data_IF_579799445761
#
_entry.id   IF_579799445761
#
_cell.length_a   1.000
_cell.length_b   1.000
_cell.length_c   1.000
_cell.angle_alpha   90.00
_cell.angle_beta   90.00
_cell.angle_gamma   90.00
#
_symmetry.space_group_name_H-M   'P 1'
#
loop_
_entity.id
_entity.type
_entity.pdbx_description
1 polymer ?
#
# COMPACT_ATOMS: atom_id res chain seq x y z
N UNK A 1 -13.37 54.43 -25.51
CA UNK A 1 -12.39 53.53 -26.11
C UNK A 1 -11.89 53.87 -25.35
N UNK A 2 -10.70 52.16 -24.86
CA UNK A 2 -10.30 51.85 -23.95
C UNK A 2 -8.70 52.51 -23.67
N UNK A 3 -9.07 52.83 -22.12
CA UNK A 3 -7.36 53.22 -21.90
C UNK A 3 -6.56 52.59 -20.41
N UNK A 4 -6.40 51.83 -22.13
CA UNK A 4 -5.06 51.23 -20.86
C UNK A 4 -4.21 51.96 -20.67
N UNK A 5 -3.13 51.97 -19.40
CA UNK A 5 -2.31 52.88 -18.95
C UNK A 5 -0.86 52.23 -19.59
N UNK A 6 -0.44 52.62 -20.72
CA UNK A 6 0.73 52.40 -21.31
C UNK A 6 1.75 52.80 -21.06
N UNK A 7 2.63 52.50 -20.04
CA UNK A 7 4.24 53.09 -19.16
C UNK A 7 5.01 52.30 -20.22
N UNK A 8 5.97 53.09 -21.18
CA UNK A 8 7.33 52.08 -21.45
C UNK A 8 8.57 52.90 -20.35
N UNK A 9 8.42 51.83 -19.47
CA UNK A 9 8.89 51.94 -18.21
C UNK A 9 8.80 52.39 -17.01
N UNK A 10 8.97 51.64 -15.99
CA UNK A 10 8.85 51.79 -14.75
C UNK A 10 7.43 52.48 -14.22
N UNK A 11 5.93 52.03 -14.11
CA UNK A 11 4.99 52.78 -13.15
C UNK A 11 5.26 52.77 -11.34
N UNK A 12 6.06 54.40 -11.13
CA UNK A 12 6.24 53.88 -9.59
C UNK A 12 4.80 55.16 -8.76
N UNK A 13 4.32 54.33 -7.93
CA UNK A 13 3.05 55.03 -7.42
C UNK A 13 3.14 55.69 -6.34
N UNK A 14 4.12 56.23 -5.94
CA UNK A 14 4.29 56.61 -4.48
C UNK A 14 4.50 55.60 -3.88
N UNK A 15 4.45 55.80 -2.03
CA UNK A 15 4.61 55.26 -1.07
C UNK A 15 3.52 54.46 -0.45
N UNK A 16 2.78 54.16 -0.98
CA UNK A 16 1.48 53.43 -0.91
C UNK A 16 0.84 52.63 -1.88
N UNK A 17 1.38 52.61 -3.09
CA UNK A 17 1.08 51.35 -4.05
C UNK A 17 -0.11 52.37 -5.11
N UNK A 18 -0.68 51.01 -6.08
CA UNK A 18 -1.42 51.31 -6.88
C UNK A 18 -2.71 51.40 -5.67
N UNK A 19 -3.80 52.47 -5.39
CA UNK A 19 -5.10 52.02 -5.17
C UNK A 19 -6.00 52.07 -6.11
N UNK A 20 -6.76 51.20 -6.50
CA UNK A 20 -8.35 51.03 -7.25
C UNK A 20 -9.44 50.36 -6.70
N UNK A 21 -10.51 51.41 -7.12
CA UNK A 21 -11.89 50.88 -6.25
C UNK A 21 -12.56 49.65 -6.77
N UNK A 22 -11.82 48.86 -7.64
CA UNK A 22 -12.28 47.82 -8.65
C UNK A 22 -11.03 47.19 -9.34
N UNK A 23 -11.50 45.92 -9.68
CA UNK A 23 -10.30 45.02 -10.31
C UNK A 23 -9.37 45.09 -11.25
N UNK A 24 -8.08 45.38 -10.44
CA UNK A 24 -6.94 45.11 -11.32
C UNK A 24 -6.02 43.82 -11.42
N UNK A 25 -6.18 44.00 -13.08
CA UNK A 25 -5.95 42.96 -14.08
C UNK A 25 -4.70 43.06 -14.65
N UNK A 26 -3.44 42.08 -14.11
CA UNK A 26 -2.14 41.96 -15.00
C UNK A 26 -2.33 40.94 -16.37
N UNK A 27 -2.04 41.21 -17.39
CA UNK A 27 -2.18 40.30 -18.65
C UNK A 27 -1.61 40.80 -19.84
N UNK A 28 -0.98 39.58 -20.62
CA UNK A 28 -0.27 39.71 -21.72
C UNK A 28 -0.59 38.66 -22.34
N UNK A 29 -0.65 39.46 -24.21
CA UNK A 29 -0.87 38.34 -25.07
C UNK A 29 0.32 37.91 -26.00
N UNK A 30 1.32 37.93 -25.37
CA UNK A 30 2.51 37.50 -25.28
C UNK A 30 2.62 35.65 -25.21
N UNK A 31 3.74 34.98 -24.75
CA UNK A 31 4.45 33.87 -24.44
C UNK A 31 5.22 33.98 -22.93
N UNK A 32 5.45 35.24 -22.98
CA UNK A 32 6.34 35.90 -21.62
C UNK A 32 5.24 36.13 -20.77
N UNK A 33 6.28 35.42 -19.31
CA UNK A 33 5.54 35.88 -17.92
C UNK A 33 4.50 37.05 -18.17
N UNK A 34 3.50 37.11 -17.51
CA UNK A 34 2.40 38.30 -17.60
C UNK A 34 3.33 38.88 -16.17
N UNK A 35 3.63 38.57 -15.01
CA UNK A 35 4.12 39.14 -14.25
C UNK A 35 5.58 38.22 -13.89
N UNK A 36 6.57 38.87 -12.98
CA UNK A 36 7.93 38.57 -12.86
C UNK A 36 7.94 39.82 -11.59
N UNK A 37 8.52 39.01 -10.24
CA UNK A 37 8.21 39.72 -8.97
C UNK A 37 9.98 39.66 -9.03
N UNK A 38 10.76 40.45 -9.20
CA UNK A 38 12.45 40.16 -8.17
C UNK A 38 12.54 41.22 -7.19
N UNK A 39 12.36 40.76 -6.21
CA UNK A 39 13.05 41.28 -4.81
C UNK A 39 14.95 40.82 -4.70
N UNK A 40 15.65 41.94 -4.54
CA UNK A 40 17.09 42.23 -4.61
C UNK A 40 17.81 42.46 -2.97
N UNK A 41 16.79 42.60 -2.13
CA UNK A 41 17.04 43.08 -0.70
C UNK A 41 16.21 41.82 0.27
N UNK A 42 16.79 42.13 1.32
CA UNK A 42 16.53 41.39 2.53
C UNK A 42 14.60 41.35 2.83
N UNK A 43 13.99 41.86 2.35
CA UNK A 43 12.68 41.79 2.66
C UNK A 43 11.91 40.80 1.72
N UNK A 44 10.69 40.21 1.86
CA UNK A 44 9.62 39.67 1.64
C UNK A 44 9.31 39.54 -0.54
N UNK A 45 9.23 38.27 -1.25
CA UNK A 45 9.39 38.53 -2.20
C UNK A 45 8.25 38.87 -2.55
N UNK A 46 6.89 38.12 -1.49
CA UNK A 46 5.64 38.38 -2.02
C UNK A 46 4.86 37.96 -1.17
N UNK A 47 3.48 38.94 -0.57
CA UNK A 47 2.67 39.25 0.62
C UNK A 47 0.97 39.29 -0.08
N UNK A 48 0.43 38.82 -0.04
CA UNK A 48 -0.82 38.84 0.12
C UNK A 48 -1.65 38.81 1.15
N UNK A 49 -2.47 39.74 1.03
CA UNK A 49 -3.01 40.23 2.49
C UNK A 49 -4.81 40.09 2.15
N UNK A 50 -5.51 39.52 3.11
CA UNK A 50 -6.86 39.85 2.98
C UNK A 50 -7.24 40.44 4.16
N UNK A 51 -7.80 42.12 3.66
CA UNK A 51 -7.75 43.25 4.76
C UNK A 51 -6.30 43.61 5.45
N UNK A 52 -6.58 43.14 7.06
CA UNK A 52 -5.08 43.48 7.65
C UNK A 52 -4.53 41.98 7.54
N UNK A 53 -4.69 41.13 7.24
CA UNK A 53 -4.19 39.87 8.24
C UNK A 53 -3.05 38.66 6.28
N UNK A 54 -2.49 38.61 6.66
CA UNK A 54 -1.26 38.05 5.52
C UNK A 54 -1.62 36.73 5.36
N UNK A 55 -2.14 36.06 4.20
CA UNK A 55 -3.05 35.22 4.02
C UNK A 55 -1.85 34.62 2.79
N UNK A 56 -1.02 34.55 2.74
CA UNK A 56 0.24 34.37 1.64
C UNK A 56 1.25 34.95 1.70
N UNK A 57 2.55 34.25 1.70
CA UNK A 57 3.43 34.82 2.04
C UNK A 57 4.59 34.02 1.34
N UNK A 58 5.84 34.67 0.71
CA UNK A 58 6.95 34.22 0.15
C UNK A 58 8.16 34.85 0.56
N UNK A 59 8.73 34.31 1.54
CA UNK A 59 9.65 35.02 2.14
C UNK A 59 11.03 35.30 1.41
N UNK A 60 12.08 36.17 1.79
CA UNK A 60 13.48 36.08 1.44
C UNK A 60 13.73 34.74 1.32
N UNK A 61 14.83 34.37 0.29
CA UNK A 61 15.40 32.91 0.21
C UNK A 61 14.28 31.89 -0.14
N UNK A 62 12.98 32.14 -0.42
CA UNK A 62 11.63 31.46 -0.94
C UNK A 62 10.96 30.37 -0.26
N UNK A 63 10.60 30.71 0.72
CA UNK A 63 9.57 29.95 1.63
C UNK A 63 8.50 30.31 1.79
N UNK A 64 7.66 29.12 1.26
CA UNK A 64 6.29 29.76 1.21
C UNK A 64 5.30 29.44 1.83
N UNK A 65 4.74 30.15 2.39
CA UNK A 65 3.37 30.62 3.57
C UNK A 65 1.95 30.66 3.02
N UNK A 66 1.00 29.32 3.53
CA UNK A 66 -0.36 29.66 3.18
C UNK A 66 -0.64 30.19 4.88
N UNK A 67 -1.61 30.71 5.10
CA UNK A 67 -2.21 31.61 6.35
C UNK A 67 -1.46 31.46 7.27
N UNK A 68 0.06 31.53 7.05
CA UNK A 68 1.12 32.00 8.08
C UNK A 68 1.86 32.97 7.12
N UNK A 69 2.63 33.89 7.91
CA UNK A 69 3.90 35.37 7.73
C UNK A 69 5.08 34.22 8.05
N UNK A 70 5.14 33.42 9.17
CA UNK A 70 6.24 32.64 9.35
C UNK A 70 6.58 30.97 8.92
N UNK A 71 6.95 31.26 7.74
CA UNK A 71 6.76 29.38 7.28
C UNK A 71 8.12 29.15 7.69
N UNK A 72 7.89 27.77 7.89
CA UNK A 72 9.39 27.14 8.84
C UNK A 72 9.91 25.92 8.17
N UNK A 73 9.15 25.68 6.76
CA UNK A 73 9.41 24.83 5.70
C UNK A 73 9.43 25.92 4.38
N UNK A 74 9.66 24.85 3.00
CA UNK A 74 10.21 25.82 2.04
C UNK A 74 8.25 25.93 1.28
N UNK A 75 7.43 24.62 1.64
CA UNK A 75 5.69 25.15 1.74
C UNK A 75 5.20 24.64 3.41
N UNK A 76 4.25 25.21 3.77
CA UNK A 76 4.24 25.92 5.11
C UNK A 76 2.45 26.37 4.54
N UNK A 77 1.64 25.09 5.26
CA UNK A 77 -0.01 25.56 5.28
C UNK A 77 0.09 25.42 6.77
N UNK A 78 -0.95 26.65 7.33
CA UNK A 78 -1.08 26.99 8.54
C UNK A 78 -2.67 26.61 9.18
N UNK A 79 -2.56 25.34 10.24
CA UNK A 79 -3.74 25.08 10.35
C UNK A 79 -4.83 24.32 9.37
N UNK A 80 -4.56 24.06 8.23
CA UNK A 80 -4.93 22.81 7.05
C UNK A 80 -4.43 21.95 6.61
N UNK A 81 -4.20 21.38 6.13
CA UNK A 81 -3.46 20.28 5.06
C UNK A 81 -3.88 20.48 3.31
N UNK A 82 -3.13 19.78 2.91
CA UNK A 82 -3.24 19.25 1.43
C UNK A 82 -4.51 17.89 1.55
N UNK A 83 -5.06 17.66 2.44
CA UNK A 83 -5.90 16.18 2.47
C UNK A 83 -6.88 16.81 2.31
N UNK A 84 -7.45 15.50 1.25
CA UNK A 84 -8.95 14.66 0.57
C UNK A 84 -9.56 14.44 2.58
N UNK A 85 -10.20 15.62 2.50
CA UNK A 85 -11.34 15.02 3.60
C UNK A 85 -12.08 13.49 3.70
N UNK A 86 -12.02 12.76 4.73
CA UNK A 86 -12.31 11.74 4.78
C UNK A 86 -13.87 11.67 4.87
N UNK A 87 -14.42 10.88 4.02
CA UNK A 87 -15.94 10.91 3.88
C UNK A 87 -15.95 9.97 4.48
N UNK A 88 -17.58 9.30 4.71
CA UNK A 88 -17.63 8.20 5.23
C UNK A 88 -16.98 6.58 4.11
N UNK A 89 -16.56 5.82 5.01
CA UNK A 89 -15.89 4.61 3.65
C UNK A 89 -17.17 4.43 2.31
N UNK A 90 -16.89 4.22 1.06
CA UNK A 90 -17.98 3.86 0.51
C UNK A 90 -17.40 2.70 -0.24
N UNK A 91 -18.04 1.89 -0.74
CA UNK A 91 -17.92 0.71 -1.15
C UNK A 91 -17.84 0.95 -2.63
N UNK A 92 -16.65 0.75 -3.31
CA UNK A 92 -15.68 1.70 -4.36
C UNK A 92 -15.90 0.29 -5.51
N UNK A 93 -15.80 -0.63 -5.83
CA UNK A 93 -16.02 -1.98 -6.09
C UNK A 93 -16.37 -2.86 -5.54
N UNK A 94 -16.64 -4.43 -6.24
CA UNK A 94 -16.96 -5.31 -5.71
C UNK A 94 -16.40 -6.69 -6.64
N UNK A 95 -15.84 -7.57 -6.10
CA UNK A 95 -15.24 -8.56 -6.90
C UNK A 95 -16.40 -9.92 -6.06
N UNK A 96 -16.46 -10.20 -6.77
CA UNK A 96 -17.24 -11.73 -6.52
C UNK A 96 -17.64 -12.69 -8.02
N UNK A 97 -17.03 -13.49 -8.14
CA UNK A 97 -16.68 -14.37 -9.28
C UNK A 97 -17.56 -15.01 -9.30
N UNK A 98 -19.15 -15.20 -8.55
CA UNK A 98 -20.32 -15.67 -9.05
C UNK A 98 -20.55 -17.34 -8.79
N UNK A 99 -18.91 -18.11 -8.74
CA UNK A 99 -18.65 -19.26 -9.05
C UNK A 99 -18.27 -19.99 -7.89
N UNK A 100 -18.90 -20.65 -7.34
CA UNK A 100 -17.88 -21.51 -6.71
C UNK A 100 -16.73 -22.51 -6.57
N UNK A 101 -16.82 -22.68 -8.21
CA UNK A 101 -15.94 -23.12 -8.57
C UNK A 101 -14.24 -22.79 -8.73
N UNK A 102 -14.45 -21.21 -8.63
CA UNK A 102 -13.42 -20.30 -8.82
C UNK A 102 -13.19 -20.17 -7.35
N UNK A 103 -14.47 -19.51 -6.65
CA UNK A 103 -13.71 -19.22 -5.06
C UNK A 103 -15.21 -19.64 -4.23
N UNK A 104 -14.85 -20.63 -3.09
CA UNK A 104 -15.36 -21.32 -2.25
C UNK A 104 -15.10 -20.85 -0.99
N UNK A 105 -15.87 -19.99 0.25
CA UNK A 105 -15.09 -19.80 1.83
C UNK A 105 -13.58 -19.04 1.24
N UNK A 106 -14.17 -17.54 1.02
CA UNK A 106 -12.45 -16.76 0.58
C UNK A 106 -12.16 -16.40 1.98
N UNK A 107 -11.23 -16.99 2.55
CA UNK A 107 -10.38 -16.69 3.87
C UNK A 107 -9.78 -15.87 4.01
N UNK A 108 -8.69 -15.87 3.66
CA UNK A 108 -7.21 -14.83 3.44
C UNK A 108 -6.96 -14.05 2.51
N UNK A 109 -6.53 -12.64 2.15
CA UNK A 109 -6.25 -11.72 1.17
C UNK A 109 -4.95 -11.58 1.66
N UNK A 110 -3.93 -11.32 0.51
CA UNK A 110 -2.65 -10.60 0.86
C UNK A 110 -2.67 -9.63 -0.80
N UNK A 111 -2.42 -8.32 -0.47
CA UNK A 111 -2.05 -7.54 -1.59
C UNK A 111 -0.55 -7.19 -1.69
N UNK A 112 -0.28 -7.02 -3.07
CA UNK A 112 0.50 -7.05 -3.97
C UNK A 112 0.55 -6.24 -5.16
N UNK A 113 1.36 -4.89 -5.12
CA UNK A 113 1.15 -3.90 -5.94
C UNK A 113 0.02 -3.59 -6.61
N UNK A 114 -1.17 -4.12 -7.78
CA UNK A 114 -1.96 -4.12 -8.22
C UNK A 114 -2.98 -5.48 -8.10
N UNK A 115 -2.61 -6.62 -7.79
CA UNK A 115 -3.27 -7.40 -7.52
C UNK A 115 -3.50 -8.12 -6.06
N UNK A 116 -4.46 -8.77 -5.91
CA UNK A 116 -4.69 -9.12 -4.54
C UNK A 116 -5.07 -10.82 -4.54
N UNK A 117 -4.57 -11.48 -4.12
CA UNK A 117 -4.31 -12.96 -3.34
C UNK A 117 -5.01 -13.34 -2.56
N UNK A 118 -6.16 -14.25 -2.82
CA UNK A 118 -7.18 -14.70 -2.28
C UNK A 118 -7.00 -15.61 -2.08
N UNK A 119 -7.13 -16.53 -0.67
CA UNK A 119 -7.39 -17.68 -0.46
C UNK A 119 -8.72 -18.62 -0.26
N UNK A 120 -9.04 -19.68 -1.18
CA UNK A 120 -10.48 -20.32 -0.72
C UNK A 120 -10.64 -21.55 -0.06
N UNK A 121 -10.92 -21.43 1.32
CA UNK A 121 -10.73 -22.83 2.33
C UNK A 121 -11.52 -24.10 1.42
N UNK A 122 -12.72 -23.70 0.77
CA UNK A 122 -13.69 -25.37 0.41
C UNK A 122 -13.50 -25.31 -1.36
N UNK A 123 -12.71 -24.14 -1.62
CA UNK A 123 -12.23 -24.48 -3.27
C UNK A 123 -10.80 -24.85 -3.38
N UNK A 124 -10.32 -24.76 -1.66
CA UNK A 124 -8.90 -25.59 -2.20
C UNK A 124 -7.72 -24.91 -2.94
N UNK A 125 -7.87 -23.29 -3.27
CA UNK A 125 -7.21 -22.54 -4.34
C UNK A 125 -7.00 -21.12 -3.70
N UNK A 126 -5.86 -20.35 -4.99
CA UNK A 126 -5.23 -18.94 -5.09
C UNK A 126 -6.14 -18.57 -5.73
N UNK A 127 -6.68 -17.27 -6.00
CA UNK A 127 -7.28 -16.55 -6.47
C UNK A 127 -6.34 -15.51 -6.67
N UNK A 128 -6.27 -14.67 -7.80
CA UNK A 128 -5.45 -13.36 -8.41
C UNK A 128 -6.35 -12.76 -8.88
N UNK A 129 -6.90 -11.45 -8.12
CA UNK A 129 -7.53 -10.41 -8.17
C UNK A 129 -6.77 -9.65 -9.13
N UNK A 130 -7.01 -8.99 -10.33
CA UNK A 130 -6.74 -7.52 -10.75
C UNK A 130 -7.30 -6.49 -10.03
N UNK A 131 -6.75 -5.52 -9.41
CA UNK A 131 -7.50 -4.60 -8.90
C UNK A 131 -6.77 -3.46 -8.89
N UNK A 132 -6.52 -3.29 -10.14
CA UNK A 132 -5.48 -1.73 -10.88
C UNK A 132 -7.28 -0.78 -11.39
N UNK A 133 -8.11 -1.30 -11.32
CA UNK A 133 -9.43 -0.56 -11.24
C UNK A 133 -10.01 -1.24 -9.84
N UNK A 134 -9.77 -0.45 -8.94
CA UNK A 134 -10.80 -0.74 -7.48
C UNK A 134 -12.25 -0.28 -7.84
N UNK A 135 -12.74 0.21 -9.14
CA UNK A 135 -14.37 0.30 -9.21
C UNK A 135 -14.82 -1.46 -9.91
N UNK A 136 -14.14 -1.82 -10.82
CA UNK A 136 -14.23 -3.09 -11.42
C UNK A 136 -12.95 -4.30 -11.41
N UNK A 137 -12.99 -4.68 -10.22
CA UNK A 137 -11.78 -5.47 -9.80
C UNK A 137 -12.21 -6.87 -10.47
N UNK A 138 -11.17 -7.85 -11.41
CA UNK A 138 -11.53 -8.57 -12.21
C UNK A 138 -10.54 -10.13 -11.59
N UNK A 139 -11.17 -11.26 -12.44
CA UNK A 139 -10.12 -12.61 -12.07
C UNK A 139 -8.95 -11.98 -12.93
N UNK A 140 -7.76 -12.04 -12.47
CA UNK A 140 -6.40 -12.42 -13.46
C UNK A 140 -6.14 -13.62 -13.34
N UNK A 141 -6.21 -14.93 -12.45
CA UNK A 141 -5.45 -16.05 -12.50
C UNK A 141 -6.26 -16.99 -11.40
N UNK A 142 -6.61 -18.15 -11.41
CA UNK A 142 -6.86 -19.31 -10.24
C UNK A 142 -5.49 -19.95 -10.68
N UNK A 143 -4.76 -20.64 -9.59
CA UNK A 143 -3.79 -21.54 -9.56
C UNK A 143 -5.36 -22.78 -8.24
N UNK A 144 -5.05 -23.75 -8.70
CA UNK A 144 -6.24 -24.70 -8.30
C UNK A 144 -5.32 -26.09 -8.96
N UNK A 145 -4.02 -26.58 -7.76
CA UNK A 145 -3.45 -27.39 -7.84
C UNK A 145 -4.48 -29.09 -7.94
N UNK A 146 -5.26 -29.11 -7.63
CA UNK A 146 -6.34 -30.65 -7.71
C UNK A 146 -5.76 -31.12 -6.18
N UNK A 147 -6.37 -32.20 -6.39
CA UNK A 147 -6.52 -33.04 -4.92
C UNK A 147 -5.01 -33.62 -4.40
N UNK A 148 -5.34 -33.57 -3.62
CA UNK A 148 -3.48 -34.09 -2.96
C UNK A 148 -2.31 -32.85 -2.77
N UNK A 149 -2.35 -31.94 -3.18
CA UNK A 149 -1.34 -30.39 -3.21
C UNK A 149 -2.03 -29.60 -2.21
N UNK A 150 -3.65 -29.21 -2.29
CA UNK A 150 -3.97 -28.07 -1.04
C UNK A 150 -5.53 -28.94 -0.44
N UNK A 151 -5.56 -28.65 0.24
CA UNK A 151 -6.72 -28.94 1.03
C UNK A 151 -7.22 -28.16 2.47
N UNK A 152 -8.56 -27.08 2.32
CA UNK A 152 -8.26 -26.02 3.46
C UNK A 152 -7.00 -25.01 3.34
N UNK A 153 -7.27 -24.06 2.05
CA UNK A 153 -6.29 -22.62 2.36
C UNK A 153 -6.73 -21.88 3.15
N UNK A 154 -5.76 -21.93 4.09
CA UNK A 154 -5.76 -21.03 5.26
C UNK A 154 -4.96 -19.57 5.41
N UNK A 155 -4.22 -19.83 4.67
CA UNK A 155 -3.05 -18.20 4.50
C UNK A 155 -2.57 -18.29 3.09
N UNK A 156 -1.97 -17.13 2.46
CA UNK A 156 -1.20 -16.72 1.88
C UNK A 156 -0.33 -15.63 1.72
N UNK A 157 1.22 -15.90 1.84
CA UNK A 157 2.21 -14.49 1.90
C UNK A 157 2.81 -14.57 0.84
N UNK A 158 2.73 -13.16 -0.11
CA UNK A 158 3.50 -13.10 -1.24
C UNK A 158 4.92 -12.28 -0.85
N UNK A 159 6.13 -13.28 -1.50
CA UNK A 159 7.63 -12.99 -1.90
C UNK A 159 7.90 -12.86 -3.05
N UNK A 160 8.26 -11.59 -3.57
CA UNK A 160 8.73 -11.39 -4.96
C UNK A 160 7.75 -12.52 -5.98
N UNK A 161 8.03 -12.99 -6.52
CA UNK A 161 7.27 -14.17 -7.68
C UNK A 161 6.66 -14.96 -7.12
N UNK A 162 6.45 -15.50 -6.17
CA UNK A 162 5.95 -16.33 -5.43
C UNK A 162 4.83 -16.00 -4.20
N UNK A 163 3.95 -16.62 -4.59
CA UNK A 163 3.03 -16.95 -3.08
C UNK A 163 2.94 -18.38 -2.16
N UNK A 164 2.98 -18.71 -1.51
CA UNK A 164 3.34 -19.48 -0.48
C UNK A 164 1.91 -19.82 0.36
N UNK A 165 1.38 -20.59 0.30
CA UNK A 165 -0.04 -21.10 0.87
C UNK A 165 -0.17 -21.92 1.48
N UNK A 166 -0.61 -21.67 2.47
CA UNK A 166 -0.81 -22.96 3.75
C UNK A 166 -1.90 -23.52 3.54
N UNK A 167 -2.08 -25.16 3.70
CA UNK A 167 -2.73 -26.11 3.61
C UNK A 167 -3.09 -26.60 4.91
N UNK A 168 -4.43 -25.98 5.45
CA UNK A 168 -4.96 -26.36 6.96
C UNK A 168 -5.09 -27.76 7.11
N UNK A 169 -5.59 -28.63 5.68
CA UNK A 169 -6.39 -29.73 5.90
C UNK A 169 -5.25 -30.84 5.52
N UNK A 170 -4.48 -30.53 4.15
CA UNK A 170 -3.54 -30.92 3.55
C UNK A 170 -1.67 -30.98 4.71
N UNK A 171 -1.99 -30.20 5.87
CA UNK A 171 -0.93 -29.92 6.87
C UNK A 171 0.44 -29.58 5.89
N UNK A 172 0.52 -28.79 4.77
CA UNK A 172 1.80 -28.55 3.93
C UNK A 172 1.46 -26.82 3.72
N UNK A 173 2.30 -26.42 3.32
CA UNK A 173 2.88 -25.10 2.34
C UNK A 173 3.57 -25.21 1.11
N UNK A 174 2.60 -25.02 0.40
CA UNK A 174 2.52 -24.82 -1.44
C UNK A 174 3.56 -23.48 -1.72
N UNK A 175 4.19 -23.64 -2.35
CA UNK A 175 5.48 -22.50 -3.24
C UNK A 175 4.50 -22.31 -4.35
N UNK A 176 4.34 -21.29 -4.98
CA UNK A 176 3.19 -21.43 -6.20
C UNK A 176 4.38 -20.05 -6.87
N UNK A 177 4.63 -20.02 -8.14
CA UNK A 177 4.92 -19.27 -9.15
C UNK A 177 4.22 -18.55 -9.81
N UNK A 178 4.08 -16.96 -9.37
CA UNK A 178 2.92 -15.80 -9.53
C UNK A 178 3.73 -14.69 -10.90
N UNK A 179 4.52 -15.39 -11.57
CA UNK A 179 5.20 -14.50 -12.36
C UNK A 179 4.35 -13.83 -13.61
N UNK A 180 3.26 -14.84 -13.94
CA UNK A 180 2.55 -15.09 -14.73
C UNK A 180 1.09 -15.17 -13.85
N UNK A 181 0.17 -14.13 -13.84
CA UNK A 181 -0.99 -14.13 -12.93
C UNK A 181 -2.00 -15.03 -13.59
N UNK A 182 -1.45 -14.73 -15.14
CA UNK A 182 -3.01 -15.25 -15.66
C UNK A 182 -2.96 -17.37 -15.64
N UNK A 183 -1.37 -17.57 -15.08
CA UNK A 183 -0.93 -18.79 -15.31
C UNK A 183 -0.28 -19.31 -14.22
N UNK A 184 -0.73 -19.28 -12.98
CA UNK A 184 -0.14 -19.82 -11.25
C UNK A 184 0.06 -21.00 -11.49
N UNK A 185 1.70 -21.70 -11.15
CA UNK A 185 1.73 -22.75 -11.15
C UNK A 185 2.80 -23.73 -9.72
N UNK A 186 2.33 -24.44 -9.47
CA UNK A 186 3.42 -25.01 -8.24
C UNK A 186 4.79 -24.90 -8.72
N UNK A 187 5.44 -24.66 -7.90
CA UNK A 187 6.90 -25.28 -8.10
C UNK A 187 7.59 -26.04 -6.70
N UNK A 188 7.12 -25.82 -5.50
CA UNK A 188 7.38 -26.78 -4.15
C UNK A 188 6.42 -27.03 -3.45
N UNK A 189 6.67 -27.41 -2.59
CA UNK A 189 5.34 -28.07 -1.91
C UNK A 189 5.92 -28.78 -0.37
N UNK A 190 6.14 -28.34 0.75
CA UNK A 190 6.74 -28.60 2.03
C UNK A 190 5.74 -29.60 2.56
N UNK A 191 5.71 -30.95 2.87
CA UNK A 191 4.66 -31.66 3.54
C UNK A 191 5.77 -32.47 4.53
N UNK A 192 5.83 -32.37 5.76
CA UNK A 192 6.64 -32.82 6.61
C UNK A 192 6.22 -34.59 7.04
N UNK A 193 5.07 -35.38 6.58
CA UNK A 193 4.15 -36.16 7.32
C UNK A 193 4.27 -36.80 7.96
N UNK A 194 4.56 -35.83 8.85
CA UNK A 194 4.79 -36.03 11.02
C UNK A 194 3.64 -34.82 11.40
N UNK A 195 2.12 -35.30 11.77
CA UNK A 195 1.51 -34.32 12.42
C UNK A 195 2.39 -33.85 13.74
N UNK A 196 2.90 -33.89 14.60
CA UNK A 196 3.77 -33.59 15.60
C UNK A 196 4.70 -32.54 14.92
N UNK A 197 5.16 -32.32 13.98
CA UNK A 197 5.63 -31.46 13.14
C UNK A 197 4.61 -30.57 12.66
N UNK A 198 3.55 -30.92 12.02
CA UNK A 198 2.77 -29.77 11.40
C UNK A 198 1.17 -30.76 10.84
N UNK A 199 0.64 -30.23 12.23
CA UNK A 199 -1.05 -30.20 11.88
C UNK A 199 -2.02 -29.17 11.83
N UNK A 200 -2.34 -29.25 11.11
CA UNK A 200 -3.41 -27.41 10.73
C UNK A 200 -2.42 -26.38 10.65
N UNK A 201 -1.79 -26.65 9.18
CA UNK A 201 -1.32 -25.27 8.90
C UNK A 201 -2.16 -24.10 8.84
N UNK A 202 -1.93 -22.91 9.15
CA UNK A 202 -3.35 -21.82 9.77
C UNK A 202 -2.85 -20.18 9.17
N UNK A 203 -1.24 -20.16 9.27
CA UNK A 203 -0.74 -18.96 9.00
C UNK A 203 0.99 -19.22 8.60
N UNK A 204 1.23 -18.32 7.55
CA UNK A 204 2.98 -18.45 7.00
C UNK A 204 3.11 -16.93 6.79
N UNK A 205 4.12 -16.45 7.13
CA UNK A 205 4.74 -15.08 7.12
C UNK A 205 6.25 -15.47 6.77
N UNK A 206 6.87 -15.15 5.51
CA UNK A 206 7.98 -15.02 5.14
C UNK A 206 8.81 -14.14 5.23
N UNK A 207 10.08 -14.34 5.75
CA UNK A 207 11.14 -13.38 6.24
C UNK A 207 12.61 -14.19 5.60
N UNK A 208 12.97 -13.24 4.53
CA UNK A 208 14.27 -13.83 3.91
C UNK A 208 14.15 -15.30 3.05
N UNK A 209 15.15 -16.23 3.71
CA UNK A 209 15.04 -17.33 3.39
C UNK A 209 13.85 -18.90 3.79
N UNK A 210 13.30 -18.21 4.59
CA UNK A 210 12.50 -19.03 5.67
C UNK A 210 11.33 -18.66 6.00
N UNK A 211 10.14 -19.99 5.70
CA UNK A 211 9.06 -19.40 6.05
C UNK A 211 8.59 -19.75 7.15
N UNK A 212 7.79 -19.43 8.08
CA UNK A 212 7.56 -19.95 9.39
C UNK A 212 5.97 -20.12 9.42
N UNK A 213 5.61 -21.13 9.62
CA UNK A 213 4.50 -21.42 9.52
C UNK A 213 4.11 -22.20 11.10
N UNK A 214 2.78 -21.61 11.33
CA UNK A 214 2.09 -21.85 12.20
C UNK A 214 1.14 -23.49 12.47
N UNK A 215 1.23 -24.57 13.20
CA UNK A 215 0.53 -25.39 13.10
C UNK A 215 -0.53 -25.98 14.18
N UNK A 216 -1.73 -25.05 14.31
CA UNK A 216 -2.84 -24.72 15.16
C UNK A 216 -2.89 -26.42 15.30
N UNK A 217 -3.23 -27.61 15.32
CA UNK A 217 -3.43 -28.98 15.56
C UNK A 217 -1.90 -29.36 16.49
N UNK A 218 -0.77 -29.35 15.77
CA UNK A 218 0.58 -29.69 16.35
C UNK A 218 1.24 -28.83 17.82
N UNK A 219 0.53 -27.69 17.73
CA UNK A 219 1.11 -26.62 18.87
C UNK A 219 2.43 -26.48 18.48
N UNK A 220 2.63 -26.35 17.09
CA UNK A 220 3.68 -26.11 16.58
C UNK A 220 4.34 -24.69 16.24
N UNK A 221 4.87 -23.90 15.65
CA UNK A 221 5.92 -22.54 15.45
C UNK A 221 6.98 -23.55 14.34
N UNK A 222 6.55 -24.02 13.03
CA UNK A 222 7.95 -24.45 11.93
C UNK A 222 8.69 -23.67 11.02
N UNK A 223 10.01 -23.92 11.28
CA UNK A 223 10.56 -23.02 10.31
C UNK A 223 10.92 -24.07 9.19
N UNK A 224 10.43 -23.08 8.37
CA UNK A 224 11.00 -24.11 6.75
C UNK A 224 12.17 -23.09 6.02
N UNK A 225 13.19 -24.03 5.61
CA UNK A 225 14.23 -23.23 4.62
C UNK A 225 13.55 -23.53 3.29
N UNK A 226 13.63 -22.43 2.82
CA UNK A 226 12.94 -21.84 1.06
C UNK A 226 13.89 -21.52 0.34
N UNK A 227 15.44 -21.47 0.51
CA UNK A 227 16.18 -21.13 -0.18
C UNK A 227 16.55 -21.77 -1.68
N UNK A 228 16.07 -23.09 -1.46
CA UNK A 228 15.53 -23.73 -2.84
C UNK A 228 13.98 -24.02 -2.69
N UNK A 229 13.25 -23.10 -3.51
CA UNK A 229 11.61 -22.87 -3.36
C UNK A 229 11.31 -23.97 -4.04
N UNK A 230 12.02 -24.96 -5.15
CA UNK A 230 11.37 -26.34 -5.74
C UNK A 230 11.60 -27.71 -4.51
N UNK A 231 12.60 -27.13 -3.42
CA UNK A 231 12.55 -28.26 -3.03
C UNK A 231 13.14 -27.56 -1.48
N UNK A 232 11.78 -27.73 -0.47
CA UNK A 232 11.62 -26.92 0.70
C UNK A 232 12.17 -27.88 1.67
N UNK A 233 12.56 -27.44 2.83
CA UNK A 233 13.18 -28.59 3.90
C UNK A 233 12.94 -27.84 5.45
N UNK A 234 12.26 -28.88 6.22
CA UNK A 234 12.30 -28.37 7.94
C UNK A 234 13.38 -27.99 7.92
N UNK A 235 13.66 -26.58 8.73
CA UNK A 235 15.11 -25.98 8.97
C UNK A 235 14.76 -25.91 10.93
N UNK A 236 13.41 -25.94 11.23
CA UNK A 236 13.72 -26.22 12.92
C UNK A 236 11.92 -26.22 13.79
N UNK A 237 11.66 -26.52 14.34
CA UNK A 237 10.04 -26.39 15.21
C UNK A 237 10.34 -25.27 16.32
N UNK A 238 9.19 -25.09 16.93
CA UNK A 238 9.60 -24.64 18.73
C UNK A 238 7.95 -25.16 19.23
N UNK A 239 7.99 -26.31 19.77
CA UNK A 239 6.86 -26.54 20.43
C UNK A 239 7.15 -26.72 22.21
N UNK A 240 6.71 -25.50 22.56
CA UNK A 240 6.77 -25.08 23.85
C UNK A 240 6.18 -25.89 25.00
N UNK A 241 4.86 -27.11 24.87
CA UNK A 241 3.90 -27.23 25.45
C UNK A 241 2.66 -26.28 25.28
N UNK A 242 1.65 -26.98 25.87
CA UNK A 242 0.44 -26.51 25.87
C UNK A 242 0.26 -25.13 26.88
N UNK A 243 0.61 -25.34 28.12
CA UNK A 243 1.16 -24.38 28.83
C UNK A 243 1.77 -22.91 28.32
N UNK A 244 2.43 -23.06 27.33
CA UNK A 244 3.05 -21.72 26.54
C UNK A 244 1.75 -21.49 24.85
N UNK A 245 2.17 -22.63 24.61
CA UNK A 245 1.09 -22.04 23.00
C UNK A 245 0.34 -23.71 22.62
N UNK A 246 -1.16 -23.12 22.97
CA UNK A 246 -1.83 -24.29 22.45
C UNK A 246 -2.78 -23.32 21.20
N UNK A 247 -2.94 -24.23 19.92
CA UNK A 247 -3.81 -24.08 18.97
C UNK A 247 -3.60 -22.38 18.51
N UNK A 248 -1.94 -22.43 17.73
CA UNK A 248 -1.27 -21.30 17.35
C UNK A 248 -2.53 -20.49 16.32
N UNK A 249 -2.50 -19.66 15.86
CA UNK A 249 -3.63 -18.93 14.50
C UNK A 249 -3.00 -18.34 13.98
N UNK A 250 -1.91 -17.48 14.35
CA UNK A 250 -1.00 -16.70 13.62
C UNK A 250 0.25 -16.25 14.09
N UNK A 251 1.24 -15.84 12.75
CA UNK A 251 2.18 -15.78 13.16
C UNK A 251 2.66 -14.31 12.69
N UNK A 252 3.75 -13.26 12.92
CA UNK A 252 4.29 -12.60 12.36
C UNK A 252 5.64 -12.56 12.82
N UNK A 253 6.99 -12.00 11.72
CA UNK A 253 8.06 -11.86 12.27
C UNK A 253 8.81 -10.13 11.69
N UNK A 254 9.37 -10.11 13.15
CA UNK A 254 9.84 -8.91 12.74
C UNK A 254 11.38 -8.86 13.33
N UNK A 255 11.97 -8.22 12.48
CA UNK A 255 13.62 -7.99 12.69
C UNK A 255 13.87 -9.64 13.21
N UNK A 256 14.55 -9.70 14.48
CA UNK A 256 14.65 -11.39 14.65
C UNK A 256 14.05 -12.27 15.62
N UNK A 257 12.75 -11.23 15.80
CA UNK A 257 11.42 -12.09 16.32
C UNK A 257 10.48 -12.67 15.80
N UNK A 258 9.64 -13.74 16.31
CA UNK A 258 8.50 -14.35 16.03
C UNK A 258 7.41 -13.94 16.76
N UNK A 259 6.34 -13.32 16.45
CA UNK A 259 5.44 -13.31 17.32
C UNK A 259 4.00 -14.20 17.03
N UNK A 260 3.51 -15.21 18.01
CA UNK A 260 2.76 -16.30 17.34
C UNK A 260 1.73 -16.36 18.97
N UNK A 261 0.62 -15.71 18.06
CA UNK A 261 -0.78 -15.77 18.97
C UNK A 261 -2.27 -16.94 18.26
#
# INVERSE_FOLDING_TARGET
>A
VGNNLYAQGGLNVGPRGIYSGGEVSVYASSSQPALTVIQNSTGDILNLYDNSTEVFTVLDGGNVGIGTTSPTERLHLNASNFLQTSGDPVTKGNWDPDNTSIMDNAFLVYVSGKYAYVVGQESDNLVIVDISDPSNPTTAGNWKPGTGIMNTATSVYISGRYAYVAGGGSSNLAIVDISDPTNPTTIGNWTPNDPNIMDGARSVYISGKYAYVAGGGSDNLVIVDISNPTNPTTAGNWKPGTSIMEYPYSVYISGRYAYVV
#
